data_IF_124816796598
#
_entry.id   IF_124816796598
#
_cell.length_a   1.000
_cell.length_b   1.000
_cell.length_c   1.000
_cell.angle_alpha   90.00
_cell.angle_beta   90.00
_cell.angle_gamma   90.00
#
_symmetry.space_group_name_H-M   'P 1'
#
loop_
_entity.id
_entity.type
_entity.pdbx_description
1 polymer ?
#
# COMPACT_ATOMS: atom_id res chain seq x y z
N UNK A 1 1.06 -5.95 -17.80
CA UNK A 1 0.68 -7.66 -16.81
C UNK A 1 -0.15 -8.57 -18.45
N UNK A 2 0.60 -9.32 -18.53
CA UNK A 2 -0.16 -10.25 -19.21
C UNK A 2 -0.84 -11.28 -18.80
N UNK A 3 -2.26 -10.87 -18.32
CA UNK A 3 -2.78 -12.94 -17.99
C UNK A 3 -3.11 -13.47 -19.30
N UNK A 4 -2.15 -14.50 -18.75
CA UNK A 4 -1.89 -15.61 -20.27
C UNK A 4 -3.86 -16.34 -19.64
N UNK A 5 -3.92 -17.02 -21.15
CA UNK A 5 -5.22 -17.53 -21.02
C UNK A 5 -5.62 -18.86 -19.95
N UNK A 6 -5.02 -18.77 -18.66
CA UNK A 6 -4.96 -19.60 -18.04
C UNK A 6 -5.09 -19.10 -16.31
N UNK A 7 -5.22 -17.51 -16.33
CA UNK A 7 -5.38 -16.79 -15.25
C UNK A 7 -4.24 -17.26 -14.33
N UNK A 8 -3.35 -17.32 -14.59
CA UNK A 8 -1.94 -17.01 -13.45
C UNK A 8 -1.06 -15.85 -13.96
N UNK A 9 -0.98 -15.12 -12.84
CA UNK A 9 0.04 -14.09 -13.18
C UNK A 9 1.35 -14.14 -13.40
N UNK A 10 2.11 -14.38 -14.29
CA UNK A 10 3.65 -14.73 -13.98
C UNK A 10 4.21 -13.96 -13.83
N UNK A 11 5.17 -14.13 -12.84
CA UNK A 11 6.06 -12.71 -12.20
C UNK A 11 7.41 -13.50 -12.79
N UNK A 12 7.93 -13.47 -13.78
CA UNK A 12 8.88 -13.54 -14.32
C UNK A 12 10.08 -12.48 -13.48
N UNK A 13 10.96 -13.68 -13.02
CA UNK A 13 12.01 -13.49 -12.33
C UNK A 13 11.60 -13.56 -10.53
N UNK A 14 10.69 -13.70 -10.44
CA UNK A 14 10.18 -13.96 -8.75
C UNK A 14 10.16 -15.70 -8.70
N UNK A 15 10.75 -16.02 -7.83
CA UNK A 15 10.81 -17.48 -7.35
C UNK A 15 9.83 -17.55 -5.90
N UNK A 16 8.68 -18.20 -5.88
CA UNK A 16 8.13 -18.48 -4.98
C UNK A 16 8.39 -20.12 -4.06
N UNK A 17 8.53 -19.90 -2.72
CA UNK A 17 8.60 -21.26 -2.19
C UNK A 17 7.38 -21.26 -1.03
N UNK A 18 7.26 -22.20 -0.76
CA UNK A 18 5.71 -22.40 0.25
C UNK A 18 6.58 -23.06 1.62
N UNK A 19 6.50 -22.71 2.63
CA UNK A 19 7.19 -23.20 3.85
C UNK A 19 6.29 -23.18 4.96
N UNK A 20 5.30 -24.49 5.23
CA UNK A 20 4.51 -24.74 6.07
C UNK A 20 3.34 -23.77 5.99
N UNK A 21 3.18 -22.51 6.37
CA UNK A 21 2.41 -21.69 6.93
C UNK A 21 2.88 -20.50 6.32
N UNK A 22 3.83 -20.62 5.80
CA UNK A 22 4.62 -19.39 5.15
C UNK A 22 4.91 -19.12 4.16
N UNK A 23 5.01 -17.98 3.12
CA UNK A 23 5.45 -18.29 1.62
C UNK A 23 6.96 -17.47 1.59
N UNK A 24 8.22 -17.91 0.88
CA UNK A 24 9.00 -16.87 0.97
C UNK A 24 9.17 -16.69 -0.91
N UNK A 25 9.13 -15.19 -1.02
CA UNK A 25 9.57 -14.67 -2.73
C UNK A 25 11.08 -14.42 -2.82
N UNK A 26 11.80 -14.80 -3.46
CA UNK A 26 12.74 -13.83 -3.90
C UNK A 26 13.05 -13.45 -5.25
N UNK A 27 13.49 -12.28 -5.66
CA UNK A 27 13.70 -12.17 -6.75
C UNK A 27 14.86 -11.08 -6.67
N UNK A 28 15.52 -10.80 -7.60
CA UNK A 28 16.81 -9.94 -8.00
C UNK A 28 16.36 -8.51 -7.81
N UNK A 29 14.84 -8.28 -8.60
CA UNK A 29 14.03 -7.26 -8.89
C UNK A 29 13.16 -6.85 -7.78
N UNK A 30 13.70 -5.27 -6.98
CA UNK A 30 12.72 -5.06 -5.93
C UNK A 30 11.33 -5.08 -6.66
N UNK A 31 11.11 -4.17 -7.68
CA UNK A 31 9.77 -3.94 -8.11
C UNK A 31 8.81 -4.91 -8.60
N UNK A 32 9.22 -5.86 -9.11
CA UNK A 32 9.02 -6.84 -9.41
C UNK A 32 7.96 -7.98 -8.42
N UNK A 33 9.42 -8.08 -7.27
CA UNK A 33 9.06 -8.33 -5.96
C UNK A 33 7.97 -7.67 -5.20
N UNK A 34 7.90 -6.78 -5.00
CA UNK A 34 6.64 -5.73 -4.65
C UNK A 34 5.73 -6.13 -5.30
N UNK A 35 5.66 -5.74 -6.50
CA UNK A 35 4.46 -6.12 -7.20
C UNK A 35 3.71 -7.70 -6.75
N UNK A 36 4.57 -8.55 -7.07
CA UNK A 36 4.31 -10.19 -6.81
C UNK A 36 3.66 -10.51 -5.62
N UNK A 37 4.47 -9.64 -4.58
CA UNK A 37 3.62 -9.42 -3.18
C UNK A 37 2.24 -9.03 -2.97
N UNK A 38 2.55 -8.34 -3.61
CA UNK A 38 1.29 -6.90 -3.10
C UNK A 38 0.19 -7.66 -3.87
N UNK A 39 0.13 -8.52 -5.40
CA UNK A 39 -0.71 -9.35 -6.08
C UNK A 39 -1.28 -10.37 -4.89
N UNK A 40 -0.16 -11.65 -4.41
CA UNK A 40 -0.20 -12.66 -4.05
C UNK A 40 -1.57 -11.50 -2.30
N UNK A 41 -0.59 -10.59 -1.56
CA UNK A 41 -1.55 -10.40 -0.32
C UNK A 41 -2.95 -9.73 -1.28
N UNK A 42 -3.48 -9.26 -2.28
CA UNK A 42 -4.97 -9.04 -3.04
C UNK A 42 -5.26 -10.47 -2.77
N UNK A 43 -5.05 -11.52 -3.78
CA UNK A 43 -5.63 -13.08 -3.77
C UNK A 43 -5.95 -13.12 -2.52
N UNK A 44 -4.90 -13.44 -1.73
CA UNK A 44 -5.45 -13.83 -0.36
C UNK A 44 -6.19 -13.29 0.86
N UNK A 45 -6.55 -11.83 0.54
CA UNK A 45 -7.75 -10.76 0.95
C UNK A 45 -8.73 -11.32 0.44
N UNK A 46 -8.63 -11.48 -0.85
CA UNK A 46 -10.09 -11.58 -1.53
C UNK A 46 -10.49 -13.65 -1.56
N UNK A 47 -9.96 -14.08 -0.64
CA UNK A 47 -10.22 -15.66 -0.54
C UNK A 47 -10.52 -15.41 0.97
N UNK A 48 -10.16 -13.90 2.66
CA UNK A 48 -10.38 -14.13 3.61
C UNK A 48 -9.28 -14.40 4.36
N UNK A 49 -7.79 -14.19 3.90
CA UNK A 49 -6.65 -14.83 4.17
C UNK A 49 -6.19 -13.38 4.64
N UNK A 50 -5.77 -12.70 5.54
CA UNK A 50 -5.26 -12.00 5.74
C UNK A 50 -3.15 -12.14 6.01
N UNK A 51 -2.63 -11.50 5.15
CA UNK A 51 -1.14 -11.92 5.26
C UNK A 51 -0.54 -10.61 6.07
N UNK A 52 0.62 -11.19 6.55
CA UNK A 52 1.44 -10.48 6.59
C UNK A 52 2.89 -10.24 6.47
N UNK A 53 3.82 -9.64 6.35
CA UNK A 53 5.16 -9.94 5.54
C UNK A 53 6.41 -8.67 5.98
N UNK A 54 7.73 -9.15 5.51
CA UNK A 54 8.22 -7.86 5.48
C UNK A 54 9.27 -8.64 3.93
N UNK A 55 9.70 -7.16 3.05
CA UNK A 55 10.35 -7.34 2.56
C UNK A 55 12.04 -6.60 3.13
N UNK A 56 13.01 -7.35 2.19
CA UNK A 56 14.71 -6.97 2.93
C UNK A 56 15.32 -7.49 1.78
N UNK A 57 16.52 -6.75 2.28
CA UNK A 57 17.90 -7.04 1.29
C UNK A 57 19.24 -7.93 1.53
N UNK A 58 19.47 -8.60 0.88
CA UNK A 58 21.09 -8.98 1.67
C UNK A 58 21.65 -10.24 0.58
N UNK A 59 22.53 -10.73 1.19
CA UNK A 59 23.29 -11.89 0.47
C UNK A 59 22.26 -13.23 -0.06
N UNK A 60 21.78 -13.84 -0.97
CA UNK A 60 21.39 -15.21 -1.41
C UNK A 60 22.03 -15.68 -1.86
N UNK A 61 22.21 -17.32 -1.78
CA UNK A 61 22.64 -18.39 -2.17
C UNK A 61 21.73 -19.38 -2.27
N UNK A 62 21.20 -20.09 -4.14
CA UNK A 62 20.29 -21.25 -3.68
C UNK A 62 21.11 -22.24 -3.90
N UNK A 63 21.63 -23.31 -3.15
CA UNK A 63 22.36 -24.64 -3.89
C UNK A 63 21.30 -25.90 -3.94
N UNK A 64 21.08 -26.61 -5.26
CA UNK A 64 20.53 -27.72 -5.49
C UNK A 64 21.22 -28.91 -5.79
N UNK A 65 20.73 -30.21 -4.63
CA UNK A 65 21.63 -31.42 -4.72
C UNK A 65 20.56 -32.58 -5.46
N UNK A 66 19.89 -32.99 -6.44
CA UNK A 66 19.20 -33.65 -6.44
C UNK A 66 17.73 -32.88 -6.07
N UNK A 67 17.17 -34.13 -5.72
CA UNK A 67 15.51 -33.52 -4.99
C UNK A 67 15.91 -32.23 -3.41
N UNK A 68 16.90 -32.26 -3.03
CA UNK A 68 17.46 -31.32 -2.21
C UNK A 68 17.87 -29.99 -2.28
N UNK A 69 17.14 -28.58 -1.74
CA UNK A 69 17.38 -27.20 -1.93
C UNK A 69 18.03 -27.16 -0.27
N UNK A 70 18.92 -26.40 -0.63
CA UNK A 70 19.63 -25.44 0.66
C UNK A 70 19.60 -23.84 0.08
N UNK A 71 18.62 -22.92 0.95
CA UNK A 71 18.78 -21.60 0.95
C UNK A 71 19.67 -21.05 2.10
N UNK A 72 20.64 -20.16 1.71
CA UNK A 72 21.47 -19.29 2.71
C UNK A 72 20.74 -18.00 2.40
N UNK A 73 19.98 -17.00 2.85
CA UNK A 73 19.65 -15.95 3.20
C UNK A 73 20.06 -14.53 3.89
N UNK A 74 20.36 -13.82 3.76
CA UNK A 74 20.34 -13.03 5.17
C UNK A 74 19.52 -11.98 4.90
N UNK A 75 19.03 -12.30 3.64
CA UNK A 75 17.30 -11.32 2.86
C UNK A 75 16.67 -11.80 3.63
N UNK A 76 16.35 -13.31 3.88
CA UNK A 76 15.31 -13.76 4.25
C UNK A 76 15.41 -13.87 6.19
N UNK A 77 16.55 -13.76 6.44
CA UNK A 77 16.67 -13.74 7.71
C UNK A 77 16.09 -12.67 8.60
N UNK A 78 16.76 -11.25 7.47
CA UNK A 78 16.16 -9.99 7.87
C UNK A 78 14.37 -9.76 7.74
N UNK A 79 14.31 -10.81 6.58
CA UNK A 79 12.69 -10.01 6.44
C UNK A 79 11.78 -10.89 7.69
N UNK A 80 12.57 -11.85 7.90
CA UNK A 80 11.83 -12.86 8.94
C UNK A 80 11.89 -12.14 10.83
N UNK A 81 13.13 -11.84 10.67
CA UNK A 81 13.42 -10.74 11.91
C UNK A 81 12.48 -9.74 12.13
N UNK A 82 12.14 -8.63 10.96
CA UNK A 82 11.23 -7.58 10.59
C UNK A 82 10.00 -7.88 10.39
N UNK A 83 9.45 -8.92 10.22
CA UNK A 83 8.50 -9.14 10.24
C UNK A 83 7.22 -8.63 11.68
N UNK A 84 7.64 -8.78 12.44
CA UNK A 84 7.39 -8.15 13.44
C UNK A 84 7.00 -6.92 13.96
N UNK A 85 7.43 -5.98 12.86
CA UNK A 85 7.43 -4.64 12.48
C UNK A 85 5.52 -5.01 11.67
N UNK A 86 5.16 -5.48 11.29
CA UNK A 86 3.55 -5.91 10.67
C UNK A 86 2.70 -6.07 11.93
N UNK A 87 2.72 -5.03 12.63
CA UNK A 87 1.42 -5.28 13.76
C UNK A 87 0.05 -5.74 12.79
N UNK A 88 -0.43 -4.92 11.89
CA UNK A 88 -1.57 -5.11 11.11
C UNK A 88 -0.97 -6.09 9.65
N UNK A 89 -2.58 -6.90 9.57
CA UNK A 89 -1.90 -7.70 8.21
C UNK A 89 -1.26 -6.97 6.98
N UNK A 90 -0.03 -6.85 6.86
CA UNK A 90 0.54 -5.80 5.53
C UNK A 90 2.00 -6.63 5.86
N UNK A 91 2.63 -6.24 4.36
CA UNK A 91 3.81 -6.37 4.06
C UNK A 91 4.72 -5.07 3.95
N UNK A 92 5.61 -5.45 5.18
CA UNK A 92 6.12 -4.12 5.25
C UNK A 92 7.63 -4.25 4.47
N UNK A 93 7.94 -2.77 3.97
CA UNK A 93 9.33 -3.14 3.64
C UNK A 93 11.04 -2.51 5.30
N UNK A 94 11.63 -3.29 4.79
CA UNK A 94 12.50 -3.26 5.53
C UNK A 94 13.60 -2.04 5.67
N UNK A 95 14.06 -1.55 6.81
CA UNK A 95 14.43 -0.28 6.72
C UNK A 95 16.01 0.16 5.71
N UNK A 96 17.14 -0.96 5.46
CA UNK A 96 17.66 -1.29 4.62
C UNK A 96 17.51 -1.41 3.49
N UNK A 97 16.18 -1.47 2.78
CA UNK A 97 15.67 -1.49 1.72
C UNK A 97 15.58 -0.08 0.84
N UNK A 98 15.32 0.42 1.61
CA UNK A 98 14.76 2.16 1.40
C UNK A 98 15.10 3.29 0.46
N UNK A 99 16.60 3.29 0.40
CA UNK A 99 17.30 3.65 -0.44
C UNK A 99 17.16 3.17 -2.08
N UNK A 100 17.20 2.04 -1.95
CA UNK A 100 16.73 1.10 -3.06
C UNK A 100 15.62 1.32 -3.85
N UNK A 101 14.20 1.58 -2.62
CA UNK A 101 13.04 1.95 -2.97
C UNK A 101 13.06 3.60 -3.86
N UNK A 102 13.69 3.82 -3.10
CA UNK A 102 13.88 5.66 -3.70
C UNK A 102 14.52 5.61 -5.18
N UNK A 103 15.64 4.74 -5.04
CA UNK A 103 16.35 4.99 -6.27
C UNK A 103 15.73 4.16 -7.54
N UNK A 104 14.57 3.07 -7.14
CA UNK A 104 13.56 2.44 -7.67
C UNK A 104 12.50 3.46 -8.51
N UNK A 105 12.68 4.40 -7.80
CA UNK A 105 11.33 5.60 -7.89
C UNK A 105 11.34 6.64 -8.50
N UNK A 106 12.69 7.70 -8.16
CA UNK A 106 12.39 8.62 -8.55
C UNK A 106 14.77 8.48 -9.44
N UNK A 107 14.98 9.91 -10.18
CA UNK A 107 16.07 10.06 -10.78
C UNK A 107 16.46 11.43 -10.09
N UNK A 108 17.45 11.37 -9.94
CA UNK A 108 18.30 12.77 -9.61
C UNK A 108 18.38 13.71 -10.57
N UNK A 109 17.69 14.38 -10.78
CA UNK A 109 17.71 16.20 -11.71
C UNK A 109 17.94 17.66 -10.97
N UNK A 110 18.88 18.11 -11.60
CA UNK A 110 19.27 18.91 -11.25
C UNK A 110 19.86 19.12 -9.42
N UNK A 111 19.00 19.65 -8.64
CA UNK A 111 19.44 19.89 -6.98
C UNK A 111 17.77 18.98 -6.59
N UNK A 112 17.32 18.19 -7.60
CA UNK A 112 16.11 17.39 -6.89
C UNK A 112 16.07 16.36 -7.55
N UNK A 113 14.78 15.30 -6.91
CA UNK A 113 13.97 14.51 -7.38
C UNK A 113 13.38 14.04 -8.35
N UNK A 114 13.19 13.81 -9.39
CA UNK A 114 12.33 13.05 -10.41
C UNK A 114 11.69 12.44 -10.91
N UNK A 115 10.08 12.21 -10.51
CA UNK A 115 9.62 10.83 -10.63
C UNK A 115 10.13 9.71 -11.73
N UNK A 116 10.26 8.76 -11.80
CA UNK A 116 10.70 8.02 -13.07
C UNK A 116 9.70 7.72 -13.69
N UNK A 117 9.95 7.62 -14.97
CA UNK A 117 8.32 7.55 -15.78
C UNK A 117 8.03 5.83 -15.88
N UNK A 118 6.71 5.60 -16.13
CA UNK A 118 5.77 4.17 -15.96
C UNK A 118 6.26 3.48 -14.56
N UNK A 119 6.38 4.22 -13.20
CA UNK A 119 6.82 3.80 -12.08
C UNK A 119 5.40 3.87 -11.65
N UNK A 120 4.68 3.09 -10.68
CA UNK A 120 3.26 2.78 -10.22
C UNK A 120 3.43 3.38 -8.52
N UNK A 121 3.27 4.79 -8.48
CA UNK A 121 3.69 5.27 -7.09
C UNK A 121 2.27 5.41 -6.25
N UNK A 122 1.66 3.83 -6.17
CA UNK A 122 0.73 3.64 -5.62
C UNK A 122 0.91 2.60 -5.16
N UNK A 123 1.85 1.59 -5.12
CA UNK A 123 2.66 0.74 -4.97
C UNK A 123 3.00 0.76 -3.11
N UNK A 124 3.62 1.84 -2.83
CA UNK A 124 3.83 1.71 -1.48
C UNK A 124 2.90 2.90 -0.84
N UNK A 125 2.51 2.17 0.26
CA UNK A 125 1.97 3.30 1.57
C UNK A 125 2.78 3.38 2.57
N UNK A 126 2.81 4.65 3.54
CA UNK A 126 3.45 4.80 4.72
C UNK A 126 2.52 4.95 6.02
N UNK A 127 2.23 4.10 6.73
CA UNK A 127 1.12 4.26 8.14
C UNK A 127 1.75 5.26 8.76
N UNK A 128 0.77 5.33 9.78
CA UNK A 128 0.84 6.66 11.10
C UNK A 128 2.00 5.90 11.55
N UNK A 129 2.36 4.63 11.74
CA UNK A 129 3.63 4.00 12.65
C UNK A 129 4.78 4.37 11.63
N UNK A 130 4.91 5.07 10.86
CA UNK A 130 5.89 5.36 10.11
C UNK A 130 6.20 4.53 9.05
N UNK A 131 6.00 3.05 9.58
CA UNK A 131 6.33 2.19 8.35
C UNK A 131 5.76 2.36 7.08
N UNK A 132 6.66 1.71 6.05
CA UNK A 132 6.21 1.87 4.59
C UNK A 132 5.95 0.32 4.19
N UNK A 133 4.71 0.23 3.75
CA UNK A 133 3.98 -1.25 3.13
C UNK A 133 4.02 -1.33 1.67
N UNK A 134 3.70 -2.51 1.40
CA UNK A 134 3.27 -2.44 -0.12
C UNK A 134 1.26 -2.36 0.13
N UNK A 135 0.88 -2.02 -0.73
CA UNK A 135 -0.47 -1.39 -0.94
C UNK A 135 -1.60 -2.76 -1.56
N UNK A 136 -1.95 -3.16 -0.32
CA UNK A 136 -2.42 -4.49 -0.71
C UNK A 136 -3.69 -4.64 -1.55
N UNK A 137 -4.04 -3.67 -2.42
CA UNK A 137 -5.14 -3.27 -3.30
C UNK A 137 -4.86 -2.60 -4.29
N UNK A 138 -3.78 -3.07 -4.82
CA UNK A 138 -3.04 -3.10 -6.22
C UNK A 138 -4.20 -3.17 -7.16
N UNK A 139 -4.71 -4.44 -6.95
CA UNK A 139 -5.77 -4.64 -7.94
C UNK A 139 -6.70 -4.76 -7.68
N UNK A 140 -7.34 -3.54 -8.61
CA UNK A 140 -8.51 -2.88 -8.40
C UNK A 140 -9.75 -3.56 -8.90
N UNK A 141 -9.48 -4.74 -9.64
CA UNK A 141 -10.37 -5.57 -9.53
C UNK A 141 -10.90 -6.65 -8.56
N UNK A 142 -10.38 -6.37 -7.56
CA UNK A 142 -10.48 -7.53 -6.40
C UNK A 142 -11.79 -6.67 -5.52
N UNK A 143 -11.38 -5.31 -5.21
CA UNK A 143 -11.87 -4.64 -4.57
C UNK A 143 -13.28 -4.75 -4.05
N UNK A 144 -14.10 -4.69 -5.02
CA UNK A 144 -15.54 -5.37 -4.73
C UNK A 144 -15.50 -6.54 -3.52
N UNK A 145 -14.75 -7.22 -4.37
CA UNK A 145 -14.79 -9.18 -3.78
C UNK A 145 -14.12 -9.56 -2.22
N UNK A 146 -13.19 -8.16 -1.84
CA UNK A 146 -12.03 -8.40 -0.81
C UNK A 146 -13.12 -7.59 0.17
N UNK A 147 -13.70 -6.28 -0.18
CA UNK A 147 -15.41 -5.90 0.64
C UNK A 147 -16.23 -6.84 0.92
N UNK A 148 -16.45 -7.34 0.63
CA UNK A 148 -17.67 -8.31 0.71
C UNK A 148 -17.22 -9.28 1.81
N UNK A 149 -15.68 -10.04 1.71
CA UNK A 149 -15.03 -10.35 2.68
C UNK A 149 -15.08 -9.59 3.81
N UNK A 150 -14.60 -8.52 3.74
CA UNK A 150 -13.95 -7.57 5.04
C UNK A 150 -15.56 -7.27 5.48
N UNK A 151 -16.66 -7.26 5.14
CA UNK A 151 -18.01 -6.77 5.47
C UNK A 151 -18.22 -8.22 6.66
N UNK A 152 -17.93 -9.41 5.86
CA UNK A 152 -18.79 -10.70 6.04
C UNK A 152 -17.96 -10.67 7.28
N UNK A 153 -16.62 -10.16 7.50
CA UNK A 153 -15.96 -10.63 8.97
C UNK A 153 -16.29 -9.50 9.51
N UNK A 154 -16.60 -8.61 9.57
CA UNK A 154 -16.70 -7.51 10.68
C UNK A 154 -18.41 -7.73 10.53
N UNK A 155 -19.08 -8.34 10.17
CA UNK A 155 -20.27 -8.22 10.68
C UNK A 155 -20.96 -9.85 11.51
N UNK A 156 -19.57 -10.79 11.16
CA UNK A 156 -19.65 -11.52 12.15
C UNK A 156 -19.06 -11.09 13.26
N UNK A 157 -18.54 -9.84 13.57
CA UNK A 157 -17.55 -9.85 14.65
C UNK A 157 -18.54 -9.71 15.89
N UNK A 158 -19.58 -10.36 16.48
CA UNK A 158 -19.90 -10.74 17.49
C UNK A 158 -19.30 -11.71 18.30
N UNK A 159 -18.39 -12.22 17.62
CA UNK A 159 -17.75 -13.19 18.03
C UNK A 159 -15.83 -13.26 17.94
N UNK A 160 -15.47 -11.93 17.04
CA UNK A 160 -14.19 -11.60 17.11
C UNK A 160 -13.70 -10.64 18.29
N UNK A 161 -12.45 -11.50 18.82
CA UNK A 161 -11.57 -10.94 19.68
C UNK A 161 -11.22 -9.31 19.31
N UNK A 162 -11.51 -8.14 20.37
CA UNK A 162 -11.43 -6.69 19.80
C UNK A 162 -9.71 -6.28 18.98
N UNK A 163 -8.74 -7.21 19.31
CA UNK A 163 -7.80 -7.04 18.59
C UNK A 163 -7.78 -7.61 17.25
N UNK A 164 -8.47 -8.85 17.08
CA UNK A 164 -8.86 -9.03 15.52
C UNK A 164 -9.57 -7.96 14.41
N UNK A 165 -10.63 -7.84 15.84
CA UNK A 165 -11.57 -6.72 14.66
C UNK A 165 -10.58 -5.39 14.08
N UNK A 166 -9.85 -4.76 15.10
CA UNK A 166 -9.06 -3.66 14.90
C UNK A 166 -8.45 -3.88 13.80
N UNK A 167 -7.66 -4.63 13.78
CA UNK A 167 -6.93 -5.03 12.38
C UNK A 167 -7.63 -5.33 10.71
N UNK A 168 -9.10 -5.89 10.76
CA UNK A 168 -9.94 -5.88 9.89
C UNK A 168 -10.32 -4.23 9.58
N UNK A 169 -11.05 -3.76 10.83
CA UNK A 169 -10.86 -2.41 10.15
C UNK A 169 -9.99 -0.90 9.85
N UNK A 170 -8.81 -1.44 10.14
CA UNK A 170 -7.11 -0.58 9.90
C UNK A 170 -7.17 -0.96 8.50
N UNK A 171 -7.16 -2.76 8.43
CA UNK A 171 -7.29 -3.10 6.94
C UNK A 171 -7.95 -2.36 5.87
N UNK A 172 -9.59 -2.31 6.05
CA UNK A 172 -10.23 -1.40 5.81
C UNK A 172 -10.37 0.48 4.85
N UNK A 173 -9.18 0.66 6.32
CA UNK A 173 -9.23 1.62 5.71
C UNK A 173 -8.65 1.88 4.80
N UNK A 174 -7.35 1.67 3.84
CA UNK A 174 -6.53 1.88 3.07
C UNK A 174 -7.22 1.50 1.65
N UNK A 175 -8.35 0.85 1.57
CA UNK A 175 -9.03 0.51 0.94
C UNK A 175 -10.17 1.73 0.52
N UNK A 176 -10.42 2.25 1.67
CA UNK A 176 -12.07 2.91 1.63
C UNK A 176 -11.06 4.18 0.96
N UNK A 177 -10.25 4.87 1.62
CA UNK A 177 -9.00 5.99 1.00
C UNK A 177 -8.62 5.72 -0.75
N UNK A 178 -8.69 4.32 -1.01
CA UNK A 178 -8.16 4.33 -2.67
C UNK A 178 -9.81 4.39 -3.45
N UNK A 179 -10.75 3.08 -2.98
CA UNK A 179 -11.80 3.58 -3.46
C UNK A 179 -12.65 5.22 -3.38
N UNK A 180 -12.09 5.96 -3.31
CA UNK A 180 -12.87 7.26 -2.73
C UNK A 180 -11.83 8.36 -3.51
N UNK A 181 -11.12 8.30 -2.95
CA UNK A 181 -9.96 9.74 -3.48
C UNK A 181 -9.56 9.81 -5.10
N UNK A 182 -9.39 8.88 -6.24
CA UNK A 182 -9.36 9.50 -7.61
C UNK A 182 -10.76 9.81 -8.08
N UNK A 183 -11.88 9.35 -7.45
CA UNK A 183 -13.28 9.35 -7.92
C UNK A 183 -13.95 10.73 -7.74
N UNK A 184 -13.72 11.06 -6.26
CA UNK A 184 -14.70 12.30 -5.72
C UNK A 184 -13.73 13.37 -6.11
N UNK A 185 -12.66 13.65 -6.75
CA UNK A 185 -11.77 14.74 -6.92
C UNK A 185 -11.38 15.37 -5.20
N UNK A 186 -11.54 14.39 -4.69
CA UNK A 186 -11.35 15.25 -3.24
C UNK A 186 -9.71 15.56 -3.04
N UNK A 187 -9.55 16.67 -2.77
CA UNK A 187 -8.34 17.21 -2.58
C UNK A 187 -8.14 16.28 -1.42
N UNK A 188 -6.81 15.78 -1.70
CA UNK A 188 -6.23 14.60 -0.53
C UNK A 188 -5.68 14.99 0.31
N UNK A 189 -5.48 16.39 0.43
CA UNK A 189 -5.03 17.20 1.78
C UNK A 189 -6.10 17.22 2.73
N UNK A 190 -7.23 17.45 1.60
CA UNK A 190 -8.52 17.60 2.76
C UNK A 190 -8.63 16.36 3.65
N UNK A 191 -8.28 15.40 3.20
CA UNK A 191 -8.57 13.84 3.76
C UNK A 191 -6.93 13.88 5.16
N UNK A 192 -6.61 14.54 5.18
CA UNK A 192 -6.00 14.63 6.20
C UNK A 192 -5.79 15.89 7.22
N UNK A 193 -6.52 16.37 7.19
CA UNK A 193 -7.49 17.18 7.65
C UNK A 193 -7.69 16.86 9.33
N UNK A 194 -6.60 16.75 10.24
CA UNK A 194 -7.26 16.23 11.96
C UNK A 194 -7.99 17.24 12.40
N UNK A 195 -8.45 17.74 12.02
CA UNK A 195 -9.39 18.92 13.28
C UNK A 195 -10.98 19.09 12.30
N UNK A 196 -11.15 17.70 11.13
CA UNK A 196 -12.12 18.71 10.24
C UNK A 196 -13.37 17.38 10.26
N UNK A 197 -13.28 16.10 10.57
CA UNK A 197 -13.44 14.87 10.29
C UNK A 197 -14.35 14.71 9.14
N UNK A 198 -14.03 15.36 8.12
CA UNK A 198 -13.74 15.41 6.92
C UNK A 198 -13.95 14.01 6.22
N UNK A 199 -12.66 13.47 6.51
CA UNK A 199 -12.63 12.12 5.88
C UNK A 199 -13.93 11.18 5.33
N UNK A 200 -14.19 11.62 7.11
CA UNK A 200 -15.68 10.52 7.47
C UNK A 200 -16.69 10.80 7.36
N UNK A 201 -16.76 12.21 7.21
CA UNK A 201 -18.22 12.46 6.64
C UNK A 201 -18.20 12.66 5.41
N UNK A 202 -17.52 12.88 4.43
CA UNK A 202 -16.71 12.91 3.05
C UNK A 202 -17.13 11.12 2.77
N UNK A 203 -16.41 10.52 3.31
CA UNK A 203 -16.68 8.92 3.38
C UNK A 203 -18.19 8.63 2.77
N UNK A 204 -18.83 9.13 4.24
CA UNK A 204 -20.38 8.69 4.28
C UNK A 204 -21.43 9.37 3.14
N UNK A 205 -20.77 10.69 3.12
CA UNK A 205 -22.36 10.81 2.10
C UNK A 205 -21.80 10.68 0.30
N UNK A 206 -20.07 10.31 0.44
CA UNK A 206 -19.93 9.36 -0.99
C UNK A 206 -20.31 8.00 -1.27
N UNK A 207 -20.49 7.28 0.35
CA UNK A 207 -21.76 5.79 0.27
C UNK A 207 -22.67 6.13 -0.21
N UNK A 208 -23.29 7.08 0.40
CA UNK A 208 -24.75 7.43 0.36
C UNK A 208 -24.97 7.94 -1.12
N UNK A 209 -24.35 8.84 -1.48
CA UNK A 209 -24.76 9.51 -3.05
C UNK A 209 -24.40 8.42 -4.12
N UNK A 210 -23.21 7.85 -4.14
CA UNK A 210 -22.45 7.19 -5.24
C UNK A 210 -22.57 5.59 -4.96
N UNK A 211 -23.91 4.78 -6.24
CA UNK A 211 -23.62 3.80 -5.95
C UNK A 211 -22.17 2.94 -6.32
N UNK A 212 -21.61 3.13 -7.02
CA UNK A 212 -20.03 2.65 -7.17
C UNK A 212 -19.65 2.34 -6.04
N UNK A 213 -19.35 3.88 -5.51
CA UNK A 213 -18.17 4.06 -4.42
C UNK A 213 -19.05 2.90 -3.18
N UNK A 214 -20.38 3.00 -3.22
CA UNK A 214 -20.76 1.96 -2.17
C UNK A 214 -20.54 0.66 -2.41
N UNK A 215 -20.81 0.03 -3.58
CA UNK A 215 -20.45 -1.43 -3.76
C UNK A 215 -18.78 -1.61 -3.48
N UNK A 216 -18.11 -0.65 -3.77
CA UNK A 216 -16.52 -0.65 -2.94
C UNK A 216 -15.95 -0.70 -1.68
N UNK A 217 -16.61 0.54 -1.01
CA UNK A 217 -16.11 1.06 0.23
C UNK A 217 -17.04 -0.21 1.33
N UNK A 218 -15.92 -0.28 2.59
CA UNK A 218 -16.33 -0.79 3.76
C UNK A 218 -16.69 0.59 4.83
N UNK A 219 -18.03 0.03 5.41
CA UNK A 219 -18.18 1.47 6.30
C UNK A 219 -17.68 1.40 7.24
N UNK A 220 -16.64 1.73 7.59
CA UNK A 220 -15.49 1.58 8.90
C UNK A 220 -15.83 2.97 9.67
N UNK A 221 -16.43 4.12 9.32
CA UNK A 221 -17.06 4.75 10.13
C UNK A 221 -18.15 4.40 11.14
N UNK A 222 -18.91 3.18 11.07
CA UNK A 222 -19.61 2.96 11.86
C UNK A 222 -18.86 2.64 12.99
N UNK A 223 -17.68 2.26 13.08
CA UNK A 223 -17.29 1.40 13.97
C UNK A 223 -15.81 1.77 14.39
N UNK A 224 -15.24 3.62 13.60
CA UNK A 224 -14.50 4.37 14.33
C UNK A 224 -14.42 5.36 14.23
N UNK A 225 -13.71 6.28 15.29
CA UNK A 225 -13.69 7.79 15.36
C UNK A 225 -12.56 8.52 14.46
N UNK A 226 -11.50 7.50 14.49
CA UNK A 226 -10.25 7.90 13.92
C UNK A 226 -10.10 7.98 11.79
N UNK A 227 -9.06 9.01 12.36
CA UNK A 227 -8.52 9.60 11.21
C UNK A 227 -7.96 8.58 10.31
N UNK A 228 -8.15 8.99 8.75
CA UNK A 228 -6.71 8.43 7.37
C UNK A 228 -5.56 8.44 8.18
N UNK A 229 -5.17 7.37 7.68
CA UNK A 229 -3.89 6.74 8.67
C UNK A 229 -2.51 6.39 7.67
N UNK A 230 -3.00 6.43 6.88
CA UNK A 230 -1.83 6.19 5.50
C UNK A 230 -1.40 7.59 4.34
N UNK A 231 -0.17 7.31 3.97
CA UNK A 231 0.65 8.09 3.12
C UNK A 231 0.86 7.46 1.58
N UNK A 232 0.60 8.00 0.41
CA UNK A 232 0.95 7.67 -0.59
C UNK A 232 1.48 8.33 -1.70
N UNK A 233 2.43 8.09 -2.57
CA UNK A 233 2.99 9.01 -3.59
C UNK A 233 2.38 9.71 -4.35
N UNK A 234 1.31 9.03 -4.82
CA UNK A 234 0.41 9.70 -5.99
C UNK A 234 0.01 10.94 -5.50
N UNK A 235 -0.47 11.47 -4.66
CA UNK A 235 -0.60 12.67 -3.76
C UNK A 235 0.77 13.70 -4.04
N UNK A 236 1.86 13.28 -4.41
CA UNK A 236 2.91 14.12 -5.17
C UNK A 236 2.57 14.49 -6.55
N UNK A 237 1.91 13.70 -7.23
CA UNK A 237 1.64 14.26 -8.81
C UNK A 237 0.27 14.17 -9.01
N UNK A 238 -0.59 15.15 -8.18
CA UNK A 238 -1.93 15.66 -8.58
C UNK A 238 -1.38 17.25 -8.90
N UNK A 239 -0.37 17.64 -9.24
CA UNK A 239 -0.34 19.06 -9.60
C UNK A 239 0.59 18.92 -11.43
N UNK A 240 -0.50 19.11 -12.04
CA UNK A 240 -0.07 19.51 -13.58
C UNK A 240 0.04 18.53 -14.27
N UNK A 241 -0.81 18.02 -15.95
CA UNK A 241 -0.53 17.19 -16.71
C UNK A 241 0.79 17.53 -17.36
N UNK A 242 2.03 18.42 -16.97
CA UNK A 242 3.65 18.67 -17.53
C UNK A 242 4.52 18.53 -16.34
N UNK A 243 4.17 18.82 -15.52
CA UNK A 243 5.44 19.04 -14.45
C UNK A 243 5.56 17.52 -13.23
N UNK A 244 6.69 17.22 -13.95
CA UNK A 244 7.21 16.41 -13.01
C UNK A 244 7.62 16.73 -11.46
N UNK A 245 6.60 16.56 -10.86
CA UNK A 245 7.37 17.18 -9.27
C UNK A 245 8.59 16.81 -8.97
N UNK A 246 9.46 17.95 -9.29
CA UNK A 246 10.78 18.25 -8.43
C UNK A 246 10.45 17.91 -6.87
N UNK A 247 11.01 17.49 -6.36
CA UNK A 247 11.19 16.95 -4.71
C UNK A 247 12.71 17.36 -4.43
N UNK A 248 13.00 18.33 -3.39
CA UNK A 248 14.27 18.50 -3.05
C UNK A 248 14.88 16.81 -3.02
N UNK A 249 16.39 16.47 -2.92
CA UNK A 249 16.84 15.99 -2.68
C UNK A 249 17.00 15.14 -1.27
N UNK A 250 17.06 16.36 -0.44
CA UNK A 250 17.26 16.21 0.63
C UNK A 250 15.97 15.66 1.45
N UNK A 251 14.65 15.85 1.21
CA UNK A 251 13.20 15.70 1.31
C UNK A 251 12.69 14.57 0.70
N UNK A 252 13.54 13.68 0.49
CA UNK A 252 12.45 11.94 -0.35
C UNK A 252 11.53 11.40 0.96
N UNK A 253 10.20 11.09 0.48
CA UNK A 253 9.29 10.49 1.29
C UNK A 253 9.95 9.77 2.17
N UNK A 254 10.75 9.09 1.46
CA UNK A 254 11.30 7.99 1.88
C UNK A 254 11.86 7.62 3.48
N UNK A 255 12.70 8.94 3.18
CA UNK A 255 13.51 9.22 4.25
C UNK A 255 12.73 10.10 5.84
N UNK A 256 11.36 10.40 5.36
CA UNK A 256 10.89 11.06 6.22
C UNK A 256 10.08 10.27 7.09
N UNK A 257 9.40 11.00 8.10
CA UNK A 257 8.07 10.49 9.23
C UNK A 257 6.30 11.04 8.31
N UNK A 258 5.69 9.64 8.53
CA UNK A 258 4.33 10.21 8.55
C UNK A 258 3.43 11.49 8.38
N UNK A 259 4.05 12.36 9.87
CA UNK A 259 3.70 13.50 9.51
C UNK A 259 4.12 14.34 8.82
N UNK A 260 5.66 14.46 8.94
CA UNK A 260 6.32 15.47 8.06
C UNK A 260 5.89 15.29 6.45
N UNK A 261 5.69 14.10 6.14
CA UNK A 261 5.49 13.79 4.63
C UNK A 261 3.82 14.05 4.21
N UNK A 262 2.65 13.74 5.33
CA UNK A 262 1.59 14.62 5.40
C UNK A 262 1.44 15.67 5.17
N UNK A 263 2.23 17.19 6.09
CA UNK A 263 2.33 18.25 5.98
C UNK A 263 2.63 18.94 4.76
N UNK A 264 4.20 18.31 4.40
CA UNK A 264 4.74 18.98 3.70
C UNK A 264 3.85 18.59 1.79
N UNK A 265 3.33 17.45 1.64
CA UNK A 265 2.37 17.41 0.79
C UNK A 265 0.75 17.89 1.14
N UNK A 266 0.55 17.81 2.07
CA UNK A 266 -1.27 18.44 1.76
C UNK A 266 -0.66 19.92 1.88
N UNK A 267 -0.02 20.82 2.15
CA UNK A 267 0.47 22.36 2.41
C UNK A 267 0.30 23.14 0.78
N UNK A 268 0.80 22.26 0.05
CA UNK A 268 0.61 22.54 -1.59
C UNK A 268 -0.62 22.01 -2.17
N UNK A 269 -1.31 23.47 -2.02
CA UNK A 269 -2.80 23.48 -2.42
C UNK A 269 -2.49 24.49 -3.70
N UNK A 270 -2.44 23.79 -4.92
CA UNK A 270 -3.18 24.68 -6.22
C UNK A 270 -3.98 25.68 -6.18
N UNK A 271 -2.99 26.70 -6.59
CA UNK A 271 -4.05 28.40 -6.62
C UNK A 271 -5.07 28.03 -7.91
N UNK A 272 -6.13 27.00 -7.70
CA UNK A 272 -6.84 26.94 -8.53
C UNK A 272 -8.03 28.50 -8.35
N UNK A 273 -7.69 29.37 -8.99
CA UNK A 273 -8.39 30.87 -8.82
C UNK A 273 -10.07 30.18 -9.05
N UNK A 274 -10.53 30.99 -7.93
CA UNK A 274 -11.84 30.83 -7.57
C UNK A 274 -12.94 30.50 -8.55
N UNK A 275 -12.93 29.32 -9.63
CA UNK A 275 -13.91 29.29 -10.45
C UNK A 275 -14.64 28.26 -9.79
N UNK A 276 -16.09 29.13 -9.84
CA UNK A 276 -17.31 28.41 -8.89
C UNK A 276 -17.72 27.13 -9.77
N UNK A 277 -18.20 26.03 -8.70
CA UNK A 277 -18.75 24.88 -9.27
C UNK A 277 -19.86 24.94 -8.50
#
# INVERSE_FOLDING_TARGET
MWLSSNGGAHFDSVEITIVSDSMMLTSDNLIKLSKASAFLQAEALRVGVALRGCIAFGRHVTLSWGNSHLVLSDGLAKAYASERLAVYPRIVLHSGIMKAVEESMFVAEGEGLRIRRNVDLTLFLQSEDGQWFLNPYLESAYLRSIKLRLVGLLDQGKALAGSVREKYLWLSDPMNYWSIGPRQKIWMAELYDVNAKVFLEKMQSAYERLPDVASEVVPTWLHSNTFHRFFDLSLANTDTGRAALLIDEEVSPFRNTFQYNVDLFSYRRPSWGDGEL
#
